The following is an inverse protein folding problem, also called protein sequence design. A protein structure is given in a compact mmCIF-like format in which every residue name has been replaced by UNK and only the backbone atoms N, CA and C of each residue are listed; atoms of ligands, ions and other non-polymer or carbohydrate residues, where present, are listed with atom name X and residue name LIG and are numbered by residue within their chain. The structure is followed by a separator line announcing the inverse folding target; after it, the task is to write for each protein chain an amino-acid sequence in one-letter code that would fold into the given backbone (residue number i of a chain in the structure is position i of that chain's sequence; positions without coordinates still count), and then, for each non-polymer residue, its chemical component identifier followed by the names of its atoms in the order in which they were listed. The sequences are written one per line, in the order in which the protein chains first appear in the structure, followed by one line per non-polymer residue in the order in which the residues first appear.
data_IF_851602689761
#
_entry.id   IF_851602689761
#
_cell.length_a   1.000
_cell.length_b   1.000
_cell.length_c   1.000
_cell.angle_alpha   90.00
_cell.angle_beta   90.00
_cell.angle_gamma   90.00
#
_symmetry.space_group_name_H-M   'P 1'
#
loop_
_entity.id
_entity.type
_entity.pdbx_description
1 polymer ?
#
# COMPACT_ATOMS: atom_id res chain seq x y z
N UNK A 1 -24.75 -0.64 3.54
CA UNK A 1 -23.74 -0.34 3.08
C UNK A 1 -23.17 -0.80 4.13
N UNK A 2 -22.96 -0.73 4.27
CA UNK A 2 -22.30 -0.84 4.79
C UNK A 2 -22.30 -0.90 6.11
N UNK A 3 -22.41 -0.80 5.94
CA UNK A 3 -22.04 -0.48 6.49
C UNK A 3 -21.61 -0.66 7.58
N UNK A 4 -22.05 -1.11 7.48
CA UNK A 4 -21.70 -0.71 8.44
C UNK A 4 -21.27 -1.56 9.44
N UNK A 5 -21.08 -1.62 9.07
CA UNK A 5 -20.19 -1.35 9.66
C UNK A 5 -19.93 -1.18 10.91
N UNK A 6 -21.12 -0.69 10.45
CA UNK A 6 -20.74 0.53 11.85
C UNK A 6 -21.51 -0.27 12.80
N UNK A 7 -21.03 -0.73 13.19
CA UNK A 7 -21.88 -1.46 13.84
C UNK A 7 -21.41 -1.22 14.51
N UNK A 8 -20.51 -0.87 15.60
CA UNK A 8 -20.74 -0.35 17.08
C UNK A 8 -19.27 -0.43 17.58
N UNK A 9 -18.50 -1.15 17.00
CA UNK A 9 -17.29 -1.28 17.45
C UNK A 9 -16.45 -0.58 17.27
N UNK A 10 -14.79 -0.25 17.86
CA UNK A 10 -13.92 0.83 17.45
C UNK A 10 -13.77 0.90 16.49
N UNK A 11 -14.22 1.37 15.06
CA UNK A 11 -13.36 1.68 13.95
C UNK A 11 -11.91 1.30 13.60
N UNK A 12 -11.77 0.93 12.36
CA UNK A 12 -10.10 0.22 12.38
C UNK A 12 -9.74 1.47 12.05
N UNK A 13 -8.37 1.72 11.86
CA UNK A 13 -7.55 2.54 11.61
C UNK A 13 -7.68 3.42 10.36
N UNK A 14 -7.58 2.46 9.50
CA UNK A 14 -8.02 2.61 8.05
C UNK A 14 -9.37 3.42 7.85
N UNK A 15 -10.19 3.22 8.71
CA UNK A 15 -11.66 4.13 8.66
C UNK A 15 -11.53 5.14 8.96
N UNK A 16 -10.52 6.04 9.69
CA UNK A 16 -10.75 7.64 9.94
C UNK A 16 -10.07 8.53 8.75
N UNK A 17 -10.76 9.15 8.57
CA UNK A 17 -10.88 10.40 7.25
C UNK A 17 -9.47 10.83 6.70
N UNK A 18 -8.35 11.23 7.50
CA UNK A 18 -7.29 10.75 7.32
C UNK A 18 -6.42 9.62 6.75
N UNK A 19 -6.86 8.45 7.22
CA UNK A 19 -6.52 7.60 6.97
C UNK A 19 -6.85 6.45 5.54
N UNK A 20 -8.31 7.06 5.38
CA UNK A 20 -9.16 6.60 3.88
C UNK A 20 -8.63 7.11 3.10
N UNK A 21 -7.79 8.17 3.01
CA UNK A 21 -7.06 9.18 2.19
C UNK A 21 -6.01 8.35 1.40
N UNK A 22 -5.15 7.78 2.61
CA UNK A 22 -3.56 7.36 2.33
C UNK A 22 -4.02 5.80 1.99
N UNK A 23 -5.71 5.30 2.21
CA UNK A 23 -6.19 3.76 1.72
C UNK A 23 -6.41 3.36 0.41
N UNK A 24 -7.33 4.65 0.29
CA UNK A 24 -7.69 5.21 -1.31
C UNK A 24 -6.42 5.19 -2.17
N UNK A 25 -5.83 5.66 -1.87
CA UNK A 25 -4.48 6.20 -2.68
C UNK A 25 -3.40 5.16 -3.09
N UNK A 26 -3.34 4.34 -1.57
CA UNK A 26 -2.33 2.93 -1.97
C UNK A 26 -2.92 1.90 -3.10
N UNK A 27 -4.75 1.67 -2.48
CA UNK A 27 -5.16 0.76 -3.38
C UNK A 27 -5.13 1.38 -5.04
N UNK A 28 -5.16 2.66 -5.08
CA UNK A 28 -5.24 3.07 -6.68
C UNK A 28 -3.45 2.77 -7.11
N UNK A 29 -2.86 2.52 -6.54
CA UNK A 29 -1.32 2.52 -6.63
C UNK A 29 -1.15 0.83 -6.72
N UNK A 30 -1.63 -0.05 -6.52
CA UNK A 30 -1.55 -1.30 -6.94
C UNK A 30 -1.10 -1.48 -8.37
N UNK A 31 -1.40 -1.31 -8.94
CA UNK A 31 -0.78 -1.46 -10.58
C UNK A 31 0.79 -0.75 -11.17
N UNK A 32 1.44 -0.18 -9.91
CA UNK A 32 2.29 0.75 -9.84
C UNK A 32 3.63 -0.60 -9.60
N UNK A 33 3.12 -1.71 -9.34
CA UNK A 33 4.35 -2.89 -8.58
C UNK A 33 5.18 -3.00 -9.57
N UNK A 34 6.47 -2.88 -9.08
CA UNK A 34 7.86 -3.48 -10.19
C UNK A 34 8.68 -4.57 -9.64
N UNK A 35 8.21 -5.75 -10.56
CA UNK A 35 8.91 -7.00 -10.48
C UNK A 35 10.14 -7.38 -10.79
N UNK A 36 10.82 -8.29 -9.93
CA UNK A 36 11.99 -8.77 -9.98
C UNK A 36 11.85 -9.72 -11.38
N UNK A 37 12.79 -10.33 -11.57
CA UNK A 37 13.18 -11.04 -13.39
C UNK A 37 12.21 -12.54 -12.41
N UNK A 38 12.15 -13.14 -11.17
CA UNK A 38 11.77 -13.75 -10.79
C UNK A 38 10.05 -14.03 -10.37
N UNK A 39 9.32 -12.83 -10.65
CA UNK A 39 8.09 -12.56 -10.27
C UNK A 39 7.65 -11.95 -8.98
N UNK A 40 9.19 -11.28 -8.19
CA UNK A 40 9.05 -11.13 -6.95
C UNK A 40 8.71 -9.76 -7.01
N UNK A 41 7.55 -9.12 -5.95
CA UNK A 41 7.54 -7.88 -6.00
C UNK A 41 8.87 -7.34 -5.50
N UNK A 42 9.25 -5.81 -6.21
CA UNK A 42 10.66 -5.34 -4.88
C UNK A 42 10.17 -3.95 -4.88
N UNK A 43 9.34 -3.42 -5.25
CA UNK A 43 8.67 -2.01 -4.33
C UNK A 43 7.86 -1.20 -5.86
N UNK A 44 7.05 -0.04 -5.23
CA UNK A 44 6.54 0.76 -5.96
C UNK A 44 7.36 1.09 -7.54
N UNK A 45 6.71 1.73 -8.21
CA UNK A 45 7.20 2.88 -8.93
C UNK A 45 7.44 3.96 -9.08
N UNK A 46 8.26 4.76 -7.72
CA UNK A 46 7.83 6.32 -7.55
C UNK A 46 7.47 6.91 -8.47
N UNK A 47 7.57 7.37 -10.12
CA UNK A 47 7.52 7.69 -10.96
C UNK A 47 6.05 7.90 -11.32
N UNK A 48 5.54 6.89 -11.37
CA UNK A 48 4.05 6.46 -11.50
C UNK A 48 3.85 7.35 -10.36
N UNK A 49 3.78 6.67 -9.09
CA UNK A 49 2.92 7.19 -7.33
C UNK A 49 2.84 8.81 -8.38
N UNK A 50 4.33 9.28 -8.70
CA UNK A 50 4.49 10.84 -8.38
C UNK A 50 2.92 11.47 -9.57
N UNK A 51 2.62 10.77 -10.33
CA UNK A 51 2.00 11.00 -11.67
C UNK A 51 1.07 10.66 -11.13
N UNK A 52 0.49 9.91 -10.23
CA UNK A 52 -0.80 9.36 -9.58
C UNK A 52 -1.19 10.95 -8.86
N UNK A 53 -0.21 11.11 -8.24
CA UNK A 53 -0.33 12.39 -6.95
C UNK A 53 -1.02 13.53 -7.84
N UNK A 54 0.28 13.86 -8.92
CA UNK A 54 -0.50 14.90 -9.67
C UNK A 54 -1.58 15.01 -10.14
N UNK A 55 -1.48 13.87 -10.82
CA UNK A 55 -3.14 14.12 -11.48
C UNK A 55 -4.38 13.95 -10.82
N UNK A 56 -4.15 12.94 -9.73
CA UNK A 56 -5.95 13.28 -8.70
C UNK A 56 -5.47 14.03 -8.01
N UNK A 57 -4.59 15.23 -7.82
CA UNK A 57 -4.43 16.47 -7.18
C UNK A 57 -4.43 16.28 -5.73
N UNK A 58 -3.67 14.93 -5.52
CA UNK A 58 -2.66 15.30 -4.43
C UNK A 58 -1.70 15.74 -3.73
N UNK A 59 -0.87 16.13 -4.93
CA UNK A 59 0.17 16.89 -4.60
C UNK A 59 0.50 18.38 -3.66
N UNK A 60 -0.94 18.78 -3.64
CA UNK A 60 -0.46 20.22 -3.03
C UNK A 60 -1.70 19.66 -1.45
N UNK A 61 -1.34 20.68 -0.92
CA UNK A 61 0.07 21.37 -0.60
C UNK A 61 1.02 20.16 0.07
N UNK A 62 2.30 20.85 -0.64
CA UNK A 62 3.29 19.70 -0.14
C UNK A 62 3.54 18.97 0.77
N UNK A 63 3.31 20.03 2.18
CA UNK A 63 2.98 19.05 3.26
C UNK A 63 1.95 17.77 3.58
N UNK A 64 0.79 18.22 3.11
CA UNK A 64 0.24 16.78 2.49
C UNK A 64 0.62 15.86 1.89
N UNK A 65 1.25 16.04 0.64
CA UNK A 65 1.79 15.17 -0.25
C UNK A 65 2.97 14.40 0.46
N UNK A 66 3.82 14.98 1.41
CA UNK A 66 4.84 14.35 2.18
C UNK A 66 4.10 13.39 3.15
N UNK A 67 3.05 13.71 3.95
CA UNK A 67 2.60 12.82 4.65
C UNK A 67 2.13 11.37 4.11
N UNK A 68 1.17 11.98 2.83
CA UNK A 68 0.54 10.86 1.99
C UNK A 68 1.59 10.01 1.46
N UNK A 69 3.13 10.48 0.88
CA UNK A 69 4.12 9.80 0.38
C UNK A 69 4.53 8.80 1.78
N UNK A 70 4.70 9.34 3.37
CA UNK A 70 5.42 8.89 3.79
C UNK A 70 4.58 7.68 4.41
N UNK A 71 3.09 7.61 4.40
CA UNK A 71 2.17 6.72 4.65
C UNK A 71 2.05 5.28 3.49
N UNK A 72 2.22 6.00 2.33
CA UNK A 72 2.38 4.51 1.19
C UNK A 72 3.98 4.09 1.20
N UNK A 73 4.37 4.56 1.62
CA UNK A 73 6.24 4.09 1.78
C UNK A 73 5.46 3.13 3.10
N UNK A 74 5.05 3.55 3.80
CA UNK A 74 4.87 2.73 5.51
C UNK A 74 3.71 1.12 4.64
N UNK A 75 2.94 1.87 3.96
CA UNK A 75 2.02 0.70 3.47
C UNK A 75 3.16 -0.58 2.42
N UNK A 76 3.83 -0.09 1.86
CA UNK A 76 4.67 -0.71 1.06
C UNK A 76 5.89 -1.30 1.60
N UNK A 77 6.17 -1.27 2.60
CA UNK A 77 7.19 -1.89 3.67
C UNK A 77 6.86 -2.98 4.22
N UNK A 78 5.58 -2.73 5.03
CA UNK A 78 4.76 -3.67 5.47
C UNK A 78 3.92 -4.56 4.71
N UNK A 79 3.70 -4.46 3.19
CA UNK A 79 3.33 -5.12 2.35
C UNK A 79 4.52 -6.10 2.01
N UNK A 80 5.74 -5.66 1.50
CA UNK A 80 6.85 -6.43 1.03
C UNK A 80 6.72 -7.28 1.76
N UNK A 81 7.30 -6.90 3.37
CA UNK A 81 7.53 -8.05 4.39
C UNK A 81 6.58 -8.96 4.71
N UNK A 82 5.55 -8.49 4.07
CA UNK A 82 4.57 -9.73 4.91
C UNK A 82 4.64 -10.73 3.49
N UNK A 83 4.50 -10.28 2.11
CA UNK A 83 4.59 -11.41 1.25
C UNK A 83 5.74 -12.07 1.32
N UNK A 84 6.94 -11.37 1.66
CA UNK A 84 7.96 -12.10 2.05
C UNK A 84 7.97 -13.24 2.92
N UNK A 85 7.17 -13.21 4.21
CA UNK A 85 6.88 -13.99 4.98
C UNK A 85 6.41 -14.81 4.31
N UNK A 86 5.50 -14.80 3.89
CA UNK A 86 4.05 -15.87 3.35
C UNK A 86 5.06 -16.58 2.43
N UNK A 87 5.87 -15.82 1.46
CA UNK A 87 6.72 -16.65 0.56
C UNK A 87 7.62 -17.92 1.08
N UNK A 88 7.85 -17.12 2.33
CA UNK A 88 8.88 -18.21 3.18
C UNK A 88 8.42 -19.57 3.64
N UNK A 89 7.04 -19.11 4.30
CA UNK A 89 6.12 -20.44 5.21
C UNK A 89 5.83 -21.39 4.16
N UNK A 90 5.15 -20.88 3.05
CA UNK A 90 4.64 -21.64 1.48
C UNK A 90 5.71 -22.03 0.43
N UNK A 91 7.03 -22.46 0.82
CA UNK A 91 8.20 -22.80 0.09
C UNK A 91 7.92 -24.57 0.10
N UNK A 92 7.91 -25.10 -0.58
CA UNK A 92 7.98 -26.54 -0.18
C UNK A 92 9.06 -27.08 0.50
N UNK A 93 9.43 -28.18 1.57
CA UNK A 93 9.94 -28.82 2.20
C UNK A 93 11.96 -28.70 1.02
N UNK A 94 11.52 -29.43 0.21
CA UNK A 94 12.52 -30.08 -1.19
C UNK A 94 13.64 -27.92 -1.29
N UNK A 95 12.84 -27.77 -1.50
CA UNK A 95 13.25 -26.31 -1.98
C UNK A 95 13.97 -25.66 -0.61
N UNK A 96 14.41 -25.99 0.20
CA UNK A 96 14.64 -25.51 1.40
C UNK A 96 16.12 -25.97 1.25
N UNK A 97 16.45 -27.14 0.75
CA UNK A 97 17.71 -27.73 0.83
C UNK A 97 18.84 -27.06 -0.11
#
# INVERSE_FOLDING_TARGET
MLDQSDTGGPKPFFLLPENQRALTTWLALQTQWVYAGMGQPTGLNYAGVEAYLRLARLDRPPRRAKGLLADIQRMERVTLHEWADRARRERPASARR
#
